data_IF_569724178339
#
_entry.id   IF_569724178339
#
_cell.length_a   1.000
_cell.length_b   1.000
_cell.length_c   1.000
_cell.angle_alpha   90.00
_cell.angle_beta   90.00
_cell.angle_gamma   90.00
#
_symmetry.space_group_name_H-M   'P 1'
#
loop_
_entity.id
_entity.type
_entity.pdbx_description
1 polymer ?
#
# COMPACT_ATOMS: atom_id res chain seq x y z
N UNK A 1 31.27 -17.71 -25.72
CA UNK A 1 30.73 -17.21 -24.50
C UNK A 1 30.46 -17.69 -23.92
N UNK A 2 30.74 -17.75 -22.45
CA UNK A 2 29.73 -18.31 -20.85
C UNK A 2 28.84 -17.04 -21.19
N UNK A 3 27.59 -17.20 -20.60
CA UNK A 3 26.27 -16.37 -20.58
C UNK A 3 26.30 -16.12 -18.76
N UNK A 4 26.31 -14.54 -18.70
CA UNK A 4 26.00 -14.32 -17.41
C UNK A 4 25.39 -15.20 -16.58
N UNK A 5 25.16 -15.94 -15.71
CA UNK A 5 23.95 -15.87 -14.78
C UNK A 5 23.19 -15.14 -14.43
N UNK A 6 21.77 -15.08 -15.01
CA UNK A 6 20.97 -14.37 -14.83
C UNK A 6 20.74 -14.47 -13.20
N UNK A 7 20.90 -13.25 -12.06
CA UNK A 7 20.98 -13.59 -10.45
C UNK A 7 19.27 -13.19 -10.82
N UNK A 8 18.55 -13.84 -10.50
CA UNK A 8 16.87 -13.49 -9.59
C UNK A 8 17.33 -12.35 -9.00
N UNK A 9 16.64 -10.87 -9.66
CA UNK A 9 15.68 -9.35 -9.03
C UNK A 9 15.07 -10.28 -7.96
N UNK A 10 15.71 -10.02 -6.78
CA UNK A 10 14.22 -10.11 -5.56
C UNK A 10 12.77 -9.30 -6.21
N UNK A 11 12.73 -8.66 -7.60
CA UNK A 11 11.69 -8.02 -7.68
C UNK A 11 11.27 -9.65 -8.58
N UNK A 12 11.86 -10.31 -9.18
CA UNK A 12 11.54 -11.73 -9.68
C UNK A 12 10.45 -12.57 -8.79
N UNK A 13 10.59 -12.23 -7.38
CA UNK A 13 9.55 -13.00 -6.30
C UNK A 13 8.09 -12.60 -5.85
N UNK A 14 8.56 -10.85 -6.37
CA UNK A 14 6.98 -10.22 -6.26
C UNK A 14 5.66 -10.58 -7.53
N UNK A 15 5.14 -10.72 -6.72
CA UNK A 15 3.81 -11.38 -8.02
C UNK A 15 2.97 -10.01 -8.91
N UNK A 16 3.14 -8.78 -8.15
CA UNK A 16 3.01 -7.42 -8.69
C UNK A 16 3.63 -7.36 -9.96
N UNK A 17 3.28 -7.00 -11.28
CA UNK A 17 4.42 -6.75 -12.30
C UNK A 17 4.09 -5.06 -12.23
N UNK A 18 3.21 -4.75 -12.34
CA UNK A 18 3.20 -2.94 -11.98
C UNK A 18 2.10 -2.42 -11.60
N UNK A 19 1.63 -1.17 -11.32
CA UNK A 19 0.78 -0.48 -10.50
C UNK A 19 0.45 0.78 -11.40
N UNK A 20 -1.48 0.78 -11.56
CA UNK A 20 -1.76 1.51 -12.75
C UNK A 20 -2.95 2.16 -12.32
N UNK A 21 -3.23 3.38 -12.35
CA UNK A 21 -4.00 4.15 -11.34
C UNK A 21 -5.17 3.75 -10.69
N UNK A 22 -4.04 3.36 -9.26
CA UNK A 22 -4.90 2.47 -8.26
C UNK A 22 -5.58 1.02 -8.79
N UNK A 23 -4.69 0.10 -9.58
CA UNK A 23 -5.27 -0.94 -9.84
C UNK A 23 -3.41 -1.75 -10.09
N UNK A 24 -3.56 -3.19 -9.31
CA UNK A 24 -2.67 -3.68 -9.60
C UNK A 24 -2.52 -4.96 -10.39
N UNK A 25 -1.76 -4.46 -11.22
CA UNK A 25 -1.58 -5.71 -12.35
C UNK A 25 -0.42 -7.06 -11.92
N UNK A 26 -0.92 -7.93 -11.95
CA UNK A 26 -0.29 -9.08 -11.27
C UNK A 26 0.23 -10.01 -12.66
N UNK A 27 1.65 -10.09 -12.60
CA UNK A 27 2.18 -11.32 -13.75
C UNK A 27 1.70 -12.23 -14.49
N UNK A 28 0.85 -12.72 -13.94
CA UNK A 28 -0.67 -13.57 -14.62
C UNK A 28 -1.93 -13.15 -15.56
N UNK A 29 -1.39 -12.03 -15.44
CA UNK A 29 -2.77 -11.11 -16.49
C UNK A 29 -4.06 -10.77 -15.26
N UNK A 30 -3.88 -10.66 -14.07
CA UNK A 30 -5.20 -10.80 -13.20
C UNK A 30 -4.98 -9.41 -12.56
N UNK A 31 -5.80 -8.91 -12.35
CA UNK A 31 -6.23 -7.08 -11.99
C UNK A 31 -6.53 -7.64 -9.86
N UNK A 32 -6.18 -6.42 -9.41
CA UNK A 32 -7.07 -6.20 -8.16
C UNK A 32 -6.55 -4.80 -7.85
N UNK A 33 -7.75 -4.22 -6.81
CA UNK A 33 -8.18 -3.31 -6.35
C UNK A 33 -8.08 -3.21 -4.99
N UNK A 34 -7.49 -2.36 -4.19
CA UNK A 34 -7.22 -2.37 -2.60
C UNK A 34 -8.24 -0.86 -2.44
N UNK A 35 -8.98 -1.24 -1.26
CA UNK A 35 -9.69 -0.32 -0.82
C UNK A 35 -9.33 -0.55 1.27
N UNK A 36 -9.33 0.81 1.59
CA UNK A 36 -9.01 0.82 2.88
C UNK A 36 -10.53 1.15 3.40
N UNK A 37 -10.89 0.77 4.46
CA UNK A 37 -11.52 0.81 5.42
C UNK A 37 -11.40 1.59 6.83
N UNK A 38 -12.95 2.42 7.21
CA UNK A 38 -12.94 2.63 9.06
C UNK A 38 -13.06 1.25 9.37
N UNK A 39 -12.96 1.47 10.71
CA UNK A 39 -13.66 0.25 12.02
C UNK A 39 -14.43 0.86 12.18
N UNK A 40 -15.88 -0.04 13.25
CA UNK A 40 -16.89 0.97 13.71
C UNK A 40 -17.04 -0.13 15.36
N UNK A 41 -16.88 0.49 16.43
CA UNK A 41 -17.26 0.07 17.58
C UNK A 41 -18.75 -0.32 17.96
N UNK A 42 -18.48 -1.69 17.31
CA UNK A 42 -20.02 -2.16 17.58
C UNK A 42 -20.27 -2.57 18.78
N UNK A 43 -19.47 -2.79 19.86
CA UNK A 43 -19.95 -3.05 21.20
C UNK A 43 -20.58 -1.73 21.95
N UNK A 44 -20.47 -1.02 21.59
CA UNK A 44 -20.78 0.80 22.02
C UNK A 44 -22.12 1.00 21.76
N UNK A 45 -22.68 0.85 20.44
CA UNK A 45 -23.87 0.90 19.98
C UNK A 45 -24.71 0.15 21.00
N UNK A 46 -25.99 0.89 20.76
CA UNK A 46 -27.20 0.52 21.03
C UNK A 46 -27.55 -0.64 20.58
N UNK A 47 -28.81 -1.72 21.26
CA UNK A 47 -29.14 -2.66 20.67
C UNK A 47 -29.87 -2.93 19.40
N UNK A 48 -30.36 -2.00 19.55
CA UNK A 48 -31.25 -1.38 18.07
C UNK A 48 -30.26 -1.00 17.22
N UNK A 49 -29.45 -0.23 17.50
CA UNK A 49 -28.11 -0.11 16.06
C UNK A 49 -27.27 -1.16 15.40
N UNK A 50 -27.18 -2.09 17.08
CA UNK A 50 -26.66 -3.18 16.45
C UNK A 50 -27.22 -4.33 15.70
N UNK A 51 -28.70 -4.34 16.33
CA UNK A 51 -29.39 -5.36 15.39
C UNK A 51 -29.79 -4.65 13.57
N UNK A 52 -29.73 -3.25 13.87
CA UNK A 52 -29.60 -2.76 12.52
C UNK A 52 -27.96 -2.85 11.33
N UNK A 53 -27.13 -2.70 12.00
CA UNK A 53 -25.99 -3.12 11.73
C UNK A 53 -25.53 -4.70 11.40
N UNK A 54 -26.35 -5.65 12.12
CA UNK A 54 -26.30 -7.45 11.80
C UNK A 54 -27.16 -7.26 10.51
N UNK A 55 -28.12 -6.38 10.62
CA UNK A 55 -29.33 -6.61 8.97
C UNK A 55 -28.55 -6.26 8.16
N UNK A 56 -27.84 -5.14 8.34
CA UNK A 56 -27.70 -4.33 6.86
C UNK A 56 -26.12 -5.38 6.78
N UNK A 57 -25.57 -5.88 7.42
CA UNK A 57 -24.24 -6.71 7.25
C UNK A 57 -24.39 -8.08 6.23
N UNK A 58 -25.80 -8.55 6.64
CA UNK A 58 -26.43 -9.96 6.11
C UNK A 58 -26.69 -9.43 4.96
N UNK A 59 -27.56 -8.55 4.28
CA UNK A 59 -27.99 -7.79 2.76
C UNK A 59 -26.61 -7.56 2.04
N UNK A 60 -25.20 -6.76 2.61
CA UNK A 60 -24.24 -7.20 2.35
C UNK A 60 -23.99 -8.52 1.68
N UNK A 61 -23.70 -9.29 2.91
CA UNK A 61 -23.66 -10.59 2.05
C UNK A 61 -24.08 -11.47 1.14
N UNK A 62 -25.17 -11.36 1.25
CA UNK A 62 -26.38 -11.92 0.04
C UNK A 62 -26.04 -10.91 -1.18
N UNK A 63 -25.65 -9.76 -0.99
CA UNK A 63 -25.68 -8.75 -2.41
C UNK A 63 -23.94 -9.19 -3.49
N UNK A 64 -23.17 -9.71 -2.54
CA UNK A 64 -21.44 -9.46 -3.04
C UNK A 64 -21.92 -10.63 -3.92
N UNK A 65 -21.37 -11.00 -5.35
CA UNK A 65 -21.44 -11.52 -6.36
C UNK A 65 -19.72 -11.68 -6.69
N UNK A 66 -19.15 -11.75 -5.56
CA UNK A 66 -17.77 -11.98 -6.49
C UNK A 66 -16.76 -11.41 -5.28
N UNK A 67 -15.41 -12.56 -5.51
CA UNK A 67 -14.77 -12.84 -4.38
C UNK A 67 -14.24 -11.48 -3.73
N UNK A 68 -13.97 -11.31 -2.49
CA UNK A 68 -13.59 -10.14 -1.57
C UNK A 68 -12.40 -10.48 -0.67
N UNK A 69 -11.80 -10.31 -0.13
CA UNK A 69 -10.06 -10.68 0.66
C UNK A 69 -10.51 -9.56 1.62
N UNK A 70 -10.44 -9.77 2.96
CA UNK A 70 -10.56 -9.06 4.17
C UNK A 70 -9.12 -8.99 4.90
N UNK A 71 -8.30 -8.64 5.08
CA UNK A 71 -6.94 -8.39 5.05
C UNK A 71 -7.12 -7.22 6.41
N UNK A 72 -6.56 -7.23 7.41
CA UNK A 72 -6.32 -7.09 8.25
C UNK A 72 -4.89 -6.67 8.67
N UNK A 73 -4.30 -5.47 9.12
CA UNK A 73 -2.81 -5.09 9.42
C UNK A 73 -2.97 -4.15 10.50
N UNK A 74 -1.87 -5.09 11.61
CA UNK A 74 -1.85 -4.65 12.80
C UNK A 74 -0.31 -3.91 12.85
N UNK A 75 -0.47 -2.52 13.39
CA UNK A 75 1.19 -2.43 13.44
C UNK A 75 1.46 -1.57 14.54
N UNK A 76 2.64 -0.87 15.36
CA UNK A 76 2.52 -0.01 16.48
C UNK A 76 1.93 1.03 15.79
N UNK A 77 1.41 2.07 16.69
CA UNK A 77 0.60 3.22 16.44
C UNK A 77 2.10 4.32 15.96
N UNK A 78 2.38 4.86 14.80
CA UNK A 78 3.30 5.94 14.53
C UNK A 78 2.69 7.45 14.63
N UNK A 79 3.18 8.20 15.42
CA UNK A 79 3.07 9.39 16.04
C UNK A 79 4.09 10.72 15.57
N UNK A 80 4.80 9.94 14.72
CA UNK A 80 6.07 11.09 14.36
C UNK A 80 5.77 12.52 13.77
N UNK A 81 4.34 12.66 12.69
CA UNK A 81 3.81 13.62 12.43
C UNK A 81 3.36 14.46 13.47
N UNK A 82 2.73 13.75 14.32
CA UNK A 82 1.99 14.84 15.46
C UNK A 82 3.18 15.31 16.41
N UNK A 83 4.46 14.64 16.88
CA UNK A 83 4.96 15.28 17.44
C UNK A 83 5.86 16.33 16.43
N UNK A 84 6.18 16.15 15.19
CA UNK A 84 6.41 16.83 14.70
C UNK A 84 5.61 18.35 14.51
N UNK A 85 4.46 18.13 14.16
CA UNK A 85 3.52 19.16 14.50
C UNK A 85 3.09 19.92 15.82
N UNK A 86 3.53 18.97 16.63
CA UNK A 86 3.42 19.67 18.32
C UNK A 86 4.81 20.80 18.67
N UNK A 87 6.05 20.27 17.73
CA UNK A 87 7.44 20.83 17.77
C UNK A 87 7.02 22.48 17.32
N UNK A 88 6.35 22.34 16.01
CA UNK A 88 6.09 22.73 14.88
C UNK A 88 5.56 24.36 16.34
N UNK A 89 4.37 23.92 16.67
CA UNK A 89 3.24 24.35 18.01
C UNK A 89 4.51 25.43 18.73
N UNK A 90 4.98 24.33 19.41
CA UNK A 90 6.06 25.14 20.28
C UNK A 90 7.28 26.16 19.94
N UNK A 91 7.72 26.05 18.98
CA UNK A 91 8.67 26.80 18.48
C UNK A 91 7.87 28.22 18.34
N UNK A 92 7.05 28.22 17.73
CA UNK A 92 6.29 29.27 17.27
C UNK A 92 5.42 30.43 18.51
N UNK A 93 5.41 29.44 19.83
CA UNK A 93 4.75 29.81 20.98
C UNK A 93 5.68 31.14 21.82
N UNK A 94 5.20 32.65 21.82
CA UNK A 94 6.26 33.36 22.27
C UNK A 94 6.06 32.89 23.94
N UNK A 95 5.19 32.26 24.54
CA UNK A 95 4.91 32.58 26.17
C UNK A 95 5.84 30.81 26.29
N UNK A 96 6.59 31.42 27.35
CA UNK A 96 7.84 30.93 27.54
C UNK A 96 7.37 29.28 28.55
N UNK A 97 6.16 29.62 29.34
CA UNK A 97 5.45 28.93 30.13
C UNK A 97 4.70 28.09 29.38
N UNK A 98 4.14 28.21 28.21
CA UNK A 98 3.12 27.23 27.35
C UNK A 98 4.17 26.67 26.67
N UNK A 99 5.14 27.13 25.94
CA UNK A 99 6.20 26.20 25.17
C UNK A 99 7.05 25.38 26.21
N UNK A 100 7.22 25.48 27.41
CA UNK A 100 7.81 24.27 28.72
C UNK A 100 6.43 23.56 28.70
N UNK A 101 5.32 23.71 28.80
CA UNK A 101 4.02 22.60 28.93
C UNK A 101 4.07 21.67 28.03
N UNK A 102 4.26 22.57 26.10
CA UNK A 102 3.88 21.53 25.06
C UNK A 102 5.76 20.53 25.06
N UNK A 103 6.50 21.39 25.61
CA UNK A 103 7.29 20.39 25.61
C UNK A 103 7.77 18.77 26.35
N UNK A 104 7.14 19.20 27.48
CA UNK A 104 6.69 18.33 28.83
C UNK A 104 5.28 17.38 28.25
N UNK A 105 4.16 18.06 27.79
CA UNK A 105 3.49 17.16 26.77
C UNK A 105 3.82 16.08 25.63
N UNK A 106 4.90 16.19 25.19
CA UNK A 106 5.47 15.89 23.71
C UNK A 106 6.17 14.36 24.57
N UNK A 107 6.88 14.84 25.70
CA UNK A 107 7.81 14.03 26.46
C UNK A 107 6.79 12.78 26.79
N UNK A 108 5.76 13.34 27.54
CA UNK A 108 4.74 12.82 28.25
C UNK A 108 3.97 11.60 27.43
N UNK A 109 3.41 12.03 26.02
CA UNK A 109 2.99 11.46 24.71
C UNK A 109 4.08 10.49 24.27
N UNK A 110 5.13 10.63 24.24
CA UNK A 110 6.00 9.56 23.39
C UNK A 110 6.39 8.63 24.72
N UNK A 111 6.50 8.96 25.49
CA UNK A 111 6.52 7.71 27.02
C UNK A 111 5.18 6.90 27.13
N UNK A 112 4.12 7.83 27.37
CA UNK A 112 2.93 6.98 27.00
C UNK A 112 2.49 5.76 26.39
N UNK A 113 3.00 6.12 25.02
CA UNK A 113 2.71 5.34 23.75
C UNK A 113 3.93 4.35 23.88
N UNK A 114 5.57 4.09 24.49
CA UNK A 114 6.63 3.36 24.96
C UNK A 114 6.06 2.15 25.41
N UNK A 115 5.29 2.57 26.54
CA UNK A 115 5.01 2.05 27.62
C UNK A 115 3.60 1.01 27.54
N UNK A 116 2.51 2.16 26.66
CA UNK A 116 0.92 1.18 26.31
C UNK A 116 1.11 0.23 25.27
N UNK A 117 2.51 0.18 24.11
CA UNK A 117 2.71 -0.10 23.28
C UNK A 117 1.52 -0.15 22.38
N UNK A 118 0.97 0.87 22.26
CA UNK A 118 -0.43 0.92 21.60
C UNK A 118 -0.31 0.69 19.99
N UNK A 119 -1.00 -0.15 19.83
CA UNK A 119 -1.31 -0.61 18.49
C UNK A 119 -2.32 0.09 17.28
N UNK A 120 -1.87 0.27 16.53
CA UNK A 120 -3.20 0.37 15.13
C UNK A 120 -3.27 -0.63 13.92
N UNK A 121 -4.74 -0.36 13.47
CA UNK A 121 -5.39 -1.59 13.20
C UNK A 121 -5.77 -0.93 11.63
N UNK A 122 -5.25 -0.95 10.85
CA UNK A 122 -5.58 -0.95 9.53
C UNK A 122 -6.00 -2.12 8.95
N UNK A 123 -7.58 -1.88 7.52
CA UNK A 123 -8.06 -2.70 7.52
C UNK A 123 -8.32 -2.35 6.28
N UNK A 124 -8.01 -3.27 5.23
CA UNK A 124 -8.45 -3.15 3.81
C UNK A 124 -9.33 -4.64 3.10
N UNK A 125 -9.61 -4.44 2.03
CA UNK A 125 -10.33 -5.05 1.53
C UNK A 125 -9.75 -5.35 0.08
N UNK A 126 -9.33 -6.31 -0.52
CA UNK A 126 -8.56 -6.87 -1.90
C UNK A 126 -9.90 -7.16 -2.86
N UNK A 127 -10.17 -7.12 -3.88
CA UNK A 127 -11.01 -7.31 -4.80
C UNK A 127 -10.06 -7.73 -6.16
N UNK A 128 -10.37 -8.79 -6.44
CA UNK A 128 -9.84 -9.11 -7.42
C UNK A 128 -10.60 -8.86 -8.71
N UNK A 129 -9.90 -9.51 -9.88
CA UNK A 129 -10.74 -9.06 -11.45
C UNK A 129 -9.75 -10.03 -12.02
N UNK A 130 -10.25 -11.13 -12.66
CA UNK A 130 -9.75 -12.24 -13.99
C UNK A 130 -10.65 -11.65 -15.32
N UNK A 131 -9.92 -10.85 -16.32
CA UNK A 131 -10.39 -11.72 -17.61
C UNK A 131 -10.58 -12.54 -17.89
N UNK A 132 -11.71 -13.70 -18.42
CA UNK A 132 -11.69 -15.14 -18.00
C UNK A 132 -10.67 -15.48 -19.11
N UNK A 133 -9.61 -15.34 -19.95
CA UNK A 133 -8.83 -15.81 -21.04
C UNK A 133 -7.98 -16.61 -20.17
N UNK A 134 -8.18 -16.90 -18.77
CA UNK A 134 -7.27 -18.37 -18.53
C UNK A 134 -7.69 -19.68 -19.33
N UNK A 135 -8.82 -20.15 -19.61
CA UNK A 135 -8.76 -20.76 -20.32
C UNK A 135 -9.23 -21.32 -21.78
N UNK A 136 -10.15 -20.03 -22.00
CA UNK A 136 -10.63 -20.15 -23.82
C UNK A 136 -9.37 -19.78 -24.85
N UNK A 137 -8.64 -18.92 -24.40
CA UNK A 137 -8.26 -17.80 -25.56
C UNK A 137 -6.77 -18.22 -25.95
N UNK A 138 -6.15 -19.45 -26.05
CA UNK A 138 -5.70 -20.25 -26.26
C UNK A 138 -5.47 -20.71 -27.83
N UNK A 139 -6.89 -20.97 -28.10
CA UNK A 139 -7.68 -21.66 -28.93
C UNK A 139 -7.83 -20.74 -30.61
N UNK A 140 -7.53 -19.58 -30.37
CA UNK A 140 -7.95 -18.34 -31.42
C UNK A 140 -7.22 -17.59 -32.12
N UNK A 141 -5.78 -17.62 -31.84
CA UNK A 141 -5.08 -15.96 -32.13
C UNK A 141 -3.85 -16.56 -33.09
N UNK A 142 -4.35 -17.30 -33.96
CA UNK A 142 -3.36 -17.35 -35.17
C UNK A 142 -4.60 -16.87 -36.08
N UNK A 143 -3.77 -15.68 -36.81
CA UNK A 143 -4.17 -15.06 -37.93
C UNK A 143 -4.71 -13.46 -37.39
N UNK A 144 -4.03 -12.22 -38.23
CA UNK A 144 -4.38 -11.39 -37.72
C UNK A 144 -3.73 -10.15 -37.14
N UNK A 145 -3.00 -8.76 -37.36
CA UNK A 145 -1.77 -8.47 -37.06
C UNK A 145 -2.24 -7.32 -36.43
N UNK A 146 -1.79 -6.46 -35.07
CA UNK A 146 -1.41 -5.20 -34.55
C UNK A 146 -1.50 -5.46 -32.98
N UNK A 147 0.16 -5.85 -32.71
CA UNK A 147 -0.03 -6.23 -31.73
C UNK A 147 0.03 -5.00 -30.39
N UNK A 148 0.32 -3.85 -30.97
CA UNK A 148 -0.95 -2.46 -29.98
C UNK A 148 -2.10 -2.55 -30.08
N UNK A 149 -2.85 -2.71 -28.97
CA UNK A 149 -4.36 -2.30 -28.71
C UNK A 149 -4.47 -3.61 -27.35
N UNK A 150 -4.47 -5.02 -27.70
CA UNK A 150 -4.95 -5.99 -26.99
C UNK A 150 -4.90 -5.66 -25.44
N UNK A 151 -4.10 -5.13 -25.18
CA UNK A 151 -3.19 -4.94 -23.45
C UNK A 151 -4.16 -3.52 -23.00
N UNK A 152 -4.02 -2.73 -23.46
CA UNK A 152 -4.88 -1.42 -23.24
C UNK A 152 -6.77 -2.04 -22.66
N UNK A 153 -7.21 -2.64 -23.63
CA UNK A 153 -8.28 -2.92 -23.93
C UNK A 153 -9.03 -3.72 -22.97
N UNK A 154 -8.05 -4.33 -22.68
CA UNK A 154 -8.09 -5.30 -21.00
C UNK A 154 -8.01 -4.76 -19.80
N UNK A 155 -7.35 -4.03 -19.98
CA UNK A 155 -6.80 -3.04 -18.55
C UNK A 155 -8.10 -1.91 -18.79
N UNK A 156 -8.80 -1.54 -19.60
CA UNK A 156 -9.46 -0.74 -19.77
C UNK A 156 -11.27 -1.00 -19.14
N UNK A 157 -10.93 -2.77 -19.50
CA UNK A 157 -12.48 -3.36 -19.15
C UNK A 157 -12.32 -4.34 -17.64
N UNK A 158 -11.34 -4.02 -17.59
CA UNK A 158 -10.91 -4.50 -16.03
C UNK A 158 -10.84 -3.23 -15.27
N UNK A 159 -10.79 -2.04 -15.14
CA UNK A 159 -10.48 -0.38 -14.79
C UNK A 159 -12.05 -0.36 -14.41
N UNK A 160 -13.38 -0.85 -15.44
CA UNK A 160 -14.52 -0.45 -15.49
C UNK A 160 -15.11 -1.29 -14.47
N UNK A 161 -14.85 -2.86 -14.43
CA UNK A 161 -15.24 -4.06 -13.57
C UNK A 161 -14.92 -3.59 -12.28
N UNK A 162 -13.81 -3.73 -12.28
CA UNK A 162 -13.24 -3.35 -10.54
C UNK A 162 -13.94 -1.94 -9.95
N UNK A 163 -14.23 -1.15 -10.89
CA UNK A 163 -14.57 0.23 -10.09
C UNK A 163 -16.21 0.02 -10.23
N UNK A 164 -17.07 -0.48 -10.89
CA UNK A 164 -18.14 -0.92 -10.50
C UNK A 164 -18.14 -1.65 -9.18
N UNK A 165 -17.37 -3.18 -8.93
CA UNK A 165 -17.23 -3.58 -7.69
C UNK A 165 -16.77 -2.61 -7.00
N UNK A 166 -16.01 -1.65 -6.62
CA UNK A 166 -15.90 -0.57 -5.50
C UNK A 166 -17.01 -0.15 -5.39
N UNK A 167 -17.76 0.01 -6.08
CA UNK A 167 -18.80 1.30 -6.22
C UNK A 167 -20.05 0.81 -5.32
N UNK A 168 -20.18 -0.93 -5.66
CA UNK A 168 -21.36 -1.69 -4.66
C UNK A 168 -20.61 -2.13 -3.33
N UNK A 169 -19.22 -2.12 -3.23
CA UNK A 169 -18.70 -2.21 -1.87
C UNK A 169 -18.82 -1.20 -1.56
N UNK A 170 -18.43 0.26 -1.82
CA UNK A 170 -18.60 1.08 -0.79
C UNK A 170 -20.41 1.56 -0.62
N UNK A 171 -20.94 0.98 -1.37
CA UNK A 171 -22.38 1.29 -0.88
C UNK A 171 -22.91 0.65 0.02
N UNK A 172 -22.36 -0.88 0.00
CA UNK A 172 -23.10 -1.68 0.82
C UNK A 172 -22.37 -1.70 1.91
N UNK A 173 -20.79 -1.39 2.41
CA UNK A 173 -20.65 -1.33 3.42
C UNK A 173 -20.79 0.32 4.37
N UNK A 174 -20.71 0.94 3.57
CA UNK A 174 -21.74 2.60 4.35
C UNK A 174 -22.76 2.02 4.82
N UNK A 175 -23.86 1.20 3.95
CA UNK A 175 -25.23 0.81 5.45
C UNK A 175 -24.85 -0.01 6.55
N UNK A 176 -23.76 -0.57 6.77
CA UNK A 176 -23.49 -1.02 7.52
C UNK A 176 -22.28 -0.09 8.77
N UNK A 177 -22.45 1.10 8.11
CA UNK A 177 -21.43 2.51 9.33
C UNK A 177 -19.95 2.03 8.88
N UNK A 178 -19.70 1.09 8.01
CA UNK A 178 -18.13 1.36 7.35
C UNK A 178 -17.76 2.26 6.29
N UNK A 179 -16.90 3.29 6.41
CA UNK A 179 -16.64 3.94 5.16
C UNK A 179 -15.36 3.02 4.59
N UNK A 180 -15.91 2.95 3.46
CA UNK A 180 -14.39 2.53 2.52
C UNK A 180 -14.01 3.49 1.35
N UNK A 181 -12.78 3.81 0.56
CA UNK A 181 -11.87 4.77 -0.27
C UNK A 181 -11.07 3.51 -0.52
N UNK A 182 -11.30 3.92 -1.99
CA UNK A 182 -10.21 3.04 -3.06
C UNK A 182 -8.52 3.34 -3.01
N UNK A 183 -7.59 2.57 -2.94
CA UNK A 183 -6.03 3.27 -2.69
C UNK A 183 -5.72 3.62 -3.63
N UNK A 184 -5.23 5.42 -3.74
CA UNK A 184 -4.29 5.53 -4.90
C UNK A 184 -3.07 4.55 -5.06
N UNK A 185 -2.49 4.72 -6.74
CA UNK A 185 -1.24 4.54 -6.43
C UNK A 185 -0.39 4.77 -5.48
N UNK A 186 0.04 5.55 -5.32
CA UNK A 186 0.82 6.43 -3.89
C UNK A 186 0.74 5.31 -2.88
N UNK A 187 -0.75 5.21 -1.96
CA UNK A 187 -0.79 4.35 -1.10
C UNK A 187 -0.59 3.51 -1.41
N UNK A 188 -0.77 2.45 -2.58
CA UNK A 188 -0.32 1.13 -2.82
C UNK A 188 0.44 0.91 -3.09
N UNK A 189 2.08 1.81 -3.12
CA UNK A 189 3.35 1.66 -3.15
C UNK A 189 3.67 1.54 -1.89
N UNK A 190 3.24 2.54 -1.03
CA UNK A 190 3.12 2.82 0.53
C UNK A 190 2.88 1.31 1.02
N UNK A 191 1.55 1.16 0.37
CA UNK A 191 1.56 -0.05 1.67
C UNK A 191 2.02 -1.41 1.53
N UNK A 192 2.45 -1.59 -0.20
CA UNK A 192 3.51 -2.97 -0.48
C UNK A 192 4.82 -2.18 0.10
N UNK A 193 5.31 -1.34 0.00
CA UNK A 193 6.71 -1.00 0.71
C UNK A 193 6.70 -1.37 2.16
N UNK A 194 6.15 -1.08 2.98
CA UNK A 194 5.73 -1.69 4.18
C UNK A 194 5.62 -2.88 4.82
N UNK A 195 4.67 -3.66 3.81
CA UNK A 195 4.83 -5.50 3.48
C UNK A 195 6.04 -5.59 3.77
N UNK A 196 6.74 -5.20 2.35
CA UNK A 196 7.89 -6.26 1.70
C UNK A 196 9.02 -5.70 2.72
N UNK A 197 8.98 -4.48 3.38
CA UNK A 197 10.10 -4.24 4.52
C UNK A 197 10.11 -3.89 5.97
N UNK A 198 9.26 -5.20 6.57
CA UNK A 198 8.96 -5.09 7.99
C UNK A 198 10.09 -4.32 8.57
N UNK A 199 9.95 -3.64 9.58
CA UNK A 199 11.10 -2.88 10.39
C UNK A 199 11.97 -2.01 9.59
N UNK A 200 12.21 -1.82 8.50
CA UNK A 200 12.95 -0.57 7.52
C UNK A 200 12.46 0.68 7.18
N UNK A 201 10.79 0.27 6.98
CA UNK A 201 9.64 1.08 6.69
C UNK A 201 9.38 2.07 7.45
N UNK A 202 9.77 1.91 9.06
CA UNK A 202 9.64 3.01 9.68
C UNK A 202 10.75 4.03 9.93
N UNK A 203 11.75 3.51 9.73
CA UNK A 203 13.22 3.98 9.77
C UNK A 203 13.77 4.84 8.73
N UNK A 204 12.97 4.26 7.28
CA UNK A 204 13.39 4.76 6.55
C UNK A 204 12.09 4.98 5.50
N UNK A 205 11.44 6.34 5.97
CA UNK A 205 10.21 6.58 5.24
C UNK A 205 10.83 7.35 3.56
N UNK A 206 9.91 6.40 2.83
CA UNK A 206 9.48 7.12 1.33
C UNK A 206 9.49 8.39 1.36
N UNK A 207 10.42 9.39 0.74
CA UNK A 207 10.73 10.69 0.70
C UNK A 207 10.78 11.01 -0.98
N UNK A 208 10.40 9.95 -1.86
CA UNK A 208 10.60 9.71 -3.04
C UNK A 208 9.24 10.33 -3.72
N UNK A 209 9.45 11.23 -4.46
CA UNK A 209 7.92 10.67 -5.06
C UNK A 209 8.29 9.76 -6.47
N UNK A 210 6.64 8.96 -6.49
CA UNK A 210 6.41 8.01 -7.38
C UNK A 210 6.60 8.18 -8.82
N UNK A 211 6.79 9.21 -9.20
CA UNK A 211 7.12 9.63 -10.43
C UNK A 211 8.47 9.48 -10.62
N UNK A 212 9.22 9.63 -9.66
CA UNK A 212 10.75 9.70 -9.93
C UNK A 212 11.40 8.10 -9.77
N UNK A 213 10.21 7.10 -9.43
CA UNK A 213 10.73 5.70 -9.30
C UNK A 213 10.68 4.67 -10.36
N UNK A 214 10.81 5.58 -11.81
CA UNK A 214 10.93 4.62 -12.98
C UNK A 214 11.88 4.15 -13.23
N UNK A 215 12.90 4.59 -12.39
CA UNK A 215 14.47 3.70 -13.18
C UNK A 215 15.11 2.64 -12.74
N UNK A 216 15.97 1.98 -13.83
CA UNK A 216 15.99 0.60 -13.97
C UNK A 216 17.24 -0.06 -13.08
N UNK A 217 17.57 -1.36 -12.71
CA UNK A 217 18.64 -1.72 -12.16
C UNK A 217 19.85 -1.18 -11.53
N UNK A 218 19.16 -0.99 -10.12
CA UNK A 218 20.27 -0.65 -9.21
C UNK A 218 21.12 -2.45 -9.26
N UNK A 219 22.08 -2.48 -9.49
CA UNK A 219 22.90 -3.39 -9.19
C UNK A 219 23.48 -3.20 -7.66
N UNK A 220 23.07 -4.41 -6.50
CA UNK A 220 23.75 -3.84 -5.63
C UNK A 220 25.03 -4.74 -5.44
N UNK A 221 26.13 -3.52 -5.53
CA UNK A 221 27.40 -3.37 -5.28
C UNK A 221 27.78 -4.02 -4.17
N UNK A 222 28.85 -5.26 -3.89
CA UNK A 222 29.01 -6.21 -2.93
C UNK A 222 29.78 -5.18 -2.26
N UNK A 223 29.93 -4.69 -0.54
CA UNK A 223 30.91 -4.06 0.01
C UNK A 223 32.44 -4.07 -0.75
N UNK A 224 32.22 -5.45 -0.90
CA UNK A 224 33.99 -5.81 -1.15
C UNK A 224 34.16 -4.91 -2.49
N UNK A 225 33.34 -4.90 -3.79
CA UNK A 225 33.55 -3.73 -5.01
C UNK A 225 33.58 -1.96 -4.18
N UNK A 226 32.94 -1.54 -3.44
CA UNK A 226 33.04 -0.45 -2.72
C UNK A 226 34.09 0.19 -1.89
N UNK A 227 35.20 -1.03 -1.51
CA UNK A 227 36.41 -1.00 -0.87
C UNK A 227 37.50 -1.01 -2.38
N UNK A 228 37.26 -1.77 -3.49
CA UNK A 228 37.48 -1.46 -4.34
C UNK A 228 38.00 0.21 -5.29
N UNK A 229 36.44 0.49 -5.36
CA UNK A 229 36.45 1.56 -5.94
C UNK A 229 37.24 2.64 -4.87
N UNK A 230 36.94 3.10 -3.85
CA UNK A 230 37.53 3.86 -2.40
C UNK A 230 39.29 3.28 -2.22
N UNK A 231 39.71 2.28 -2.40
CA UNK A 231 41.09 2.43 -3.24
C UNK A 231 41.62 3.35 -4.36
N UNK A 232 40.78 2.71 -5.28
CA UNK A 232 41.29 3.41 -7.13
C UNK A 232 40.97 5.06 -7.07
N UNK A 233 40.12 5.33 -6.16
CA UNK A 233 39.81 7.17 -5.78
C UNK A 233 41.19 7.90 -4.88
N UNK A 234 41.77 6.83 -4.34
CA UNK A 234 42.68 7.59 -2.94
C UNK A 234 44.24 7.50 -4.02
N UNK A 235 43.39 6.30 -5.07
CA UNK A 235 45.62 6.34 -5.89
C UNK A 235 45.44 7.26 -7.01
N UNK A 236 44.30 8.27 -7.07
CA UNK A 236 44.21 8.96 -8.40
C UNK A 236 44.33 10.31 -7.92
N UNK A 237 44.62 10.31 -6.30
CA UNK A 237 44.32 11.56 -5.62
C UNK A 237 45.65 12.05 -5.25
N UNK A 238 46.83 11.23 -5.08
CA UNK A 238 47.83 11.73 -4.75
C UNK A 238 49.40 11.58 -5.78
N UNK A 239 48.56 11.60 -7.12
CA UNK A 239 49.53 12.32 -8.20
C UNK A 239 48.85 13.80 -8.95
#
# INVERSE_FOLDING_TARGET
MPQKPNKPSTQSHLDIDRIRDGIIILKGGSYRQIMRTTNVNFSLKSEMEQNAMIFAYRNFLNAITFPVEIIIRTRALNIDHYIETLHKHEEAQENELLKLQTSEYIEYIQRLIEVANILDRQFYVSIPYSSGAGEEVKAMTGLFGKKKKAEDTNFDTARQQLQQRCDALISHLSSVGVKAKPLTTQELIELFYDIYNPGTAQLEKLEVDPSELTTPVTTFKTKQELEQINKLKTEQSTQ
#
